data_IF_128354921071
#
_entry.id   IF_128354921071
#
_cell.length_a   1.000
_cell.length_b   1.000
_cell.length_c   1.000
_cell.angle_alpha   90.00
_cell.angle_beta   90.00
_cell.angle_gamma   90.00
#
_symmetry.space_group_name_H-M   'P 1'
#
loop_
_entity.id
_entity.type
_entity.pdbx_description
1 polymer ?
#
# COMPACT_ATOMS: atom_id res chain seq x y z
N UNK A 1 25.87 -5.59 -13.51
CA UNK A 1 25.85 -4.16 -14.05
C UNK A 1 24.24 -5.20 -14.40
N UNK A 2 23.22 -4.58 -14.22
CA UNK A 2 21.73 -4.48 -14.53
C UNK A 2 21.19 -3.27 -15.45
N UNK A 3 21.50 -3.27 -16.56
CA UNK A 3 21.23 -2.02 -17.61
C UNK A 3 19.71 -2.24 -17.83
N UNK A 4 18.85 -2.30 -16.83
CA UNK A 4 17.52 -2.39 -17.40
C UNK A 4 17.03 -1.01 -17.86
N UNK A 5 17.03 -1.05 -19.12
CA UNK A 5 16.47 -0.18 -20.37
C UNK A 5 15.30 0.42 -19.91
N UNK A 6 14.87 1.55 -18.93
CA UNK A 6 14.02 1.71 -18.31
C UNK A 6 12.95 2.75 -19.57
N UNK A 7 12.68 1.46 -20.43
CA UNK A 7 11.80 2.23 -21.84
C UNK A 7 10.78 3.30 -21.17
N UNK A 8 10.40 4.37 -21.47
CA UNK A 8 9.54 5.44 -21.57
C UNK A 8 8.34 4.74 -22.67
N UNK A 9 7.36 4.46 -22.24
CA UNK A 9 6.07 4.65 -23.51
C UNK A 9 5.29 6.04 -23.10
N UNK A 10 5.21 6.65 -22.00
CA UNK A 10 4.23 7.44 -21.90
C UNK A 10 3.46 8.50 -23.21
N UNK A 11 3.86 8.25 -24.44
CA UNK A 11 3.84 8.82 -25.66
C UNK A 11 2.27 7.56 -26.04
N UNK A 12 2.79 6.57 -25.83
CA UNK A 12 1.39 5.48 -25.77
C UNK A 12 0.12 5.54 -25.04
N UNK A 13 0.30 5.93 -23.86
CA UNK A 13 -0.32 6.46 -23.29
C UNK A 13 -1.18 7.90 -23.13
N UNK A 14 -0.60 9.02 -23.08
CA UNK A 14 -1.41 10.19 -24.34
C UNK A 14 -2.05 10.00 -25.07
N UNK A 15 -1.51 8.75 -26.01
CA UNK A 15 -2.30 9.00 -27.35
C UNK A 15 -2.25 7.36 -27.58
N UNK A 16 -3.34 6.88 -26.86
CA UNK A 16 -3.17 5.23 -27.52
C UNK A 16 -3.64 4.74 -28.64
N UNK A 17 -2.66 4.54 -29.36
CA UNK A 17 -2.91 3.97 -30.69
C UNK A 17 -2.98 2.59 -31.12
N UNK A 18 -3.43 1.93 -31.26
CA UNK A 18 -2.85 0.40 -31.24
C UNK A 18 -3.74 -0.30 -30.13
N UNK A 19 -4.55 0.22 -29.08
CA UNK A 19 -4.84 -0.14 -27.51
C UNK A 19 -5.78 -1.85 -28.47
N UNK A 20 -5.61 -2.24 -27.49
CA UNK A 20 -6.50 -3.76 -27.22
C UNK A 20 -7.08 -4.64 -25.92
N UNK A 21 -6.85 -3.28 -24.62
CA UNK A 21 -7.11 -3.60 -23.58
C UNK A 21 -8.13 -2.25 -23.22
N UNK A 22 -9.44 -2.36 -22.63
CA UNK A 22 -10.16 -1.20 -21.78
C UNK A 22 -9.98 -2.13 -20.06
N UNK A 23 -10.07 -0.85 -19.59
CA UNK A 23 -9.85 -1.02 -18.01
C UNK A 23 -10.91 0.13 -17.05
N UNK A 24 -12.00 -0.60 -16.61
CA UNK A 24 -12.74 0.60 -16.12
C UNK A 24 -12.44 0.42 -14.50
N UNK A 25 -12.32 1.08 -14.23
CA UNK A 25 -11.64 1.57 -12.76
C UNK A 25 -12.95 2.44 -11.98
N UNK A 26 -12.78 2.32 -10.59
CA UNK A 26 -14.16 2.84 -9.66
C UNK A 26 -15.35 2.36 -9.49
N UNK A 27 -15.42 2.98 -9.16
CA UNK A 27 -17.60 2.97 -8.79
C UNK A 27 -18.07 4.31 -8.99
N UNK A 28 -19.94 3.78 -9.04
CA UNK A 28 -20.12 5.13 -9.32
C UNK A 28 -20.51 6.01 -8.24
N UNK A 29 -20.27 7.41 -8.62
CA UNK A 29 -20.17 8.40 -9.88
C UNK A 29 -18.78 8.00 -10.43
N UNK A 30 -17.94 8.04 -10.08
CA UNK A 30 -16.46 7.92 -10.31
C UNK A 30 -15.75 7.12 -10.95
N UNK A 31 -16.18 6.67 -12.06
CA UNK A 31 -16.06 5.62 -12.75
C UNK A 31 -15.00 6.38 -13.71
N UNK A 32 -14.10 5.48 -14.44
CA UNK A 32 -12.93 5.74 -15.55
C UNK A 32 -12.63 4.94 -16.42
N UNK A 33 -12.46 5.13 -17.63
CA UNK A 33 -11.85 3.96 -18.19
C UNK A 33 -10.84 4.45 -19.23
N UNK A 34 -9.94 3.32 -19.22
CA UNK A 34 -8.65 3.35 -19.53
C UNK A 34 -7.92 2.57 -20.64
N UNK A 35 -7.28 3.22 -21.68
CA UNK A 35 -7.34 2.55 -22.90
C UNK A 35 -5.84 2.18 -23.00
N UNK A 36 -5.36 0.82 -22.94
CA UNK A 36 -4.25 0.48 -22.58
C UNK A 36 -3.76 -0.30 -23.53
N UNK A 37 -2.46 -1.26 -23.41
CA UNK A 37 -1.51 -1.75 -24.20
C UNK A 37 -1.57 -3.43 -23.77
N UNK A 38 -1.65 -4.63 -23.68
CA UNK A 38 -1.60 -5.61 -23.50
C UNK A 38 -0.23 -6.11 -23.38
N UNK A 39 0.60 -5.50 -24.05
CA UNK A 39 1.94 -6.25 -24.42
C UNK A 39 2.61 -5.57 -23.21
N UNK A 40 2.44 -3.83 -23.15
CA UNK A 40 3.01 -2.88 -22.21
C UNK A 40 2.42 -3.52 -20.99
N UNK A 41 1.03 -4.14 -20.30
CA UNK A 41 0.89 -4.52 -18.96
C UNK A 41 1.21 -5.72 -18.89
N UNK A 42 1.32 -6.89 -19.80
CA UNK A 42 2.16 -7.81 -19.50
C UNK A 42 3.88 -8.05 -19.39
N UNK A 43 4.15 -7.00 -19.86
CA UNK A 43 5.66 -6.74 -19.34
C UNK A 43 6.07 -6.48 -18.27
N UNK A 44 5.24 -5.65 -17.66
CA UNK A 44 5.43 -4.76 -16.28
C UNK A 44 4.42 -5.11 -15.28
N UNK A 45 3.69 -6.61 -15.19
CA UNK A 45 3.37 -6.83 -14.29
C UNK A 45 2.90 -8.09 -14.29
N UNK A 46 3.00 -9.19 -13.56
CA UNK A 46 2.73 -10.52 -13.59
C UNK A 46 1.34 -10.68 -13.27
N UNK A 47 0.78 -10.08 -12.35
CA UNK A 47 -1.14 -9.80 -12.70
C UNK A 47 -1.52 -9.73 -13.88
N UNK A 48 -1.04 -8.88 -14.91
CA UNK A 48 -1.91 -8.67 -15.93
C UNK A 48 -1.43 -9.68 -16.97
N UNK A 49 -0.03 -10.18 -16.77
CA UNK A 49 0.38 -11.10 -18.33
C UNK A 49 -0.41 -12.32 -17.65
N UNK A 50 -0.95 -13.10 -16.81
CA UNK A 50 -1.55 -13.90 -16.01
C UNK A 50 -3.20 -13.74 -16.72
N UNK A 51 -3.59 -12.54 -16.12
CA UNK A 51 -5.23 -12.11 -16.71
C UNK A 51 -5.19 -11.96 -18.39
N UNK A 52 -4.01 -11.12 -18.64
CA UNK A 52 -4.27 -11.72 -20.29
C UNK A 52 -4.22 -12.61 -20.97
N UNK A 53 -3.11 -13.77 -20.86
CA UNK A 53 -2.93 -14.89 -21.43
C UNK A 53 -4.23 -16.09 -21.05
N UNK A 54 -5.28 -15.50 -20.59
CA UNK A 54 -6.28 -16.07 -19.82
C UNK A 54 -7.24 -16.50 -21.00
N UNK A 55 -7.61 -17.35 -21.67
CA UNK A 55 -8.69 -17.59 -22.09
C UNK A 55 -10.14 -17.18 -22.27
N UNK A 56 -10.17 -17.00 -20.70
CA UNK A 56 -11.41 -16.52 -19.81
C UNK A 56 -11.86 -15.12 -20.11
N UNK A 57 -10.44 -14.14 -20.48
CA UNK A 57 -10.34 -13.01 -20.76
C UNK A 57 -11.78 -12.16 -21.17
N UNK A 58 -12.63 -11.38 -20.66
CA UNK A 58 -14.00 -10.99 -20.74
C UNK A 58 -13.22 -9.97 -22.36
N UNK A 59 -14.31 -10.14 -23.83
CA UNK A 59 -14.20 -9.27 -24.29
C UNK A 59 -15.59 -8.57 -25.25
N UNK A 60 -15.27 -6.95 -25.32
CA UNK A 60 -16.67 -6.41 -25.98
C UNK A 60 -15.98 -6.04 -27.29
N UNK A 61 -16.53 -5.96 -28.30
CA UNK A 61 -16.16 -4.79 -29.75
C UNK A 61 -14.76 -5.13 -30.04
N UNK A 62 -14.25 -6.70 -29.68
CA UNK A 62 -12.91 -7.02 -29.87
C UNK A 62 -11.64 -6.63 -29.27
N UNK A 63 -11.98 -5.58 -27.92
CA UNK A 63 -11.23 -5.37 -26.87
C UNK A 63 -11.41 -6.21 -25.74
N UNK A 64 -9.78 -6.69 -25.04
CA UNK A 64 -10.26 -6.84 -23.67
C UNK A 64 -10.42 -5.92 -22.70
N UNK A 65 -11.57 -6.60 -21.76
CA UNK A 65 -11.83 -5.61 -20.85
C UNK A 65 -11.88 -6.35 -19.44
N UNK A 66 -11.44 -5.22 -18.63
CA UNK A 66 -11.39 -5.49 -17.20
C UNK A 66 -12.00 -4.72 -16.35
N UNK A 67 -12.70 -5.14 -15.16
CA UNK A 67 -13.26 -4.10 -14.54
C UNK A 67 -12.25 -4.20 -12.84
N UNK A 68 -12.03 -3.14 -12.43
CA UNK A 68 -11.33 -2.75 -11.23
C UNK A 68 -12.11 -1.61 -10.00
N UNK A 69 -13.42 -1.96 -9.50
CA UNK A 69 -14.25 -1.01 -8.93
C UNK A 69 -13.52 -0.86 -7.22
N UNK A 70 -12.66 -1.31 -7.13
CA UNK A 70 -12.12 -1.34 -6.24
C UNK A 70 -10.79 -0.25 -5.72
N UNK A 71 -10.21 -0.37 -7.39
CA UNK A 71 -9.53 0.96 -7.69
C UNK A 71 -9.88 2.45 -7.91
N UNK A 72 -9.35 3.33 -7.11
CA UNK A 72 -9.89 4.56 -7.27
C UNK A 72 -9.63 5.60 -8.98
N UNK A 73 -10.24 5.65 -9.64
CA UNK A 73 -9.45 6.38 -10.75
C UNK A 73 -7.46 7.12 -10.96
N UNK A 74 -7.72 7.86 -9.88
CA UNK A 74 -6.67 8.45 -9.25
C UNK A 74 -5.59 7.55 -8.47
N UNK A 75 -5.59 6.60 -7.88
CA UNK A 75 -4.99 5.82 -7.71
C UNK A 75 -4.71 4.61 -8.93
N UNK A 76 -5.09 4.23 -9.97
CA UNK A 76 -4.91 3.62 -11.09
C UNK A 76 -4.13 4.47 -11.87
N UNK A 77 -4.02 5.67 -12.18
CA UNK A 77 -3.56 6.80 -13.03
C UNK A 77 -2.03 6.89 -12.58
N UNK A 78 -1.79 6.44 -11.16
CA UNK A 78 -0.56 6.40 -10.65
C UNK A 78 0.05 5.14 -11.03
N UNK A 79 -0.88 4.24 -11.02
CA UNK A 79 0.12 2.59 -11.42
C UNK A 79 0.29 2.47 -12.69
N UNK A 80 -0.54 3.17 -13.33
CA UNK A 80 -0.52 2.57 -15.42
C UNK A 80 0.21 3.97 -15.55
N UNK A 81 0.86 5.01 -15.17
CA UNK A 81 1.74 5.79 -15.61
C UNK A 81 2.80 5.49 -15.21
N UNK A 82 3.03 4.73 -13.82
CA UNK A 82 4.57 3.81 -13.43
C UNK A 82 4.63 2.59 -14.73
N UNK A 83 3.45 1.64 -14.66
CA UNK A 83 3.70 0.57 -15.89
C UNK A 83 4.62 1.17 -17.18
N UNK A 84 3.74 2.72 -17.87
CA UNK A 84 4.23 2.85 -19.06
C UNK A 84 5.95 3.52 -18.92
N UNK A 85 6.18 4.18 -17.89
CA UNK A 85 7.20 5.03 -17.32
C UNK A 85 8.25 4.07 -16.48
N UNK A 86 8.00 3.37 -15.83
CA UNK A 86 9.01 2.69 -15.06
C UNK A 86 8.92 3.72 -13.95
N UNK A 87 9.04 4.42 -13.79
CA UNK A 87 8.77 5.88 -12.59
C UNK A 87 7.94 5.95 -11.71
N UNK A 88 7.83 6.13 -10.18
CA UNK A 88 6.82 5.92 -9.37
C UNK A 88 6.99 7.78 -9.11
N UNK A 89 6.09 8.12 -8.61
CA UNK A 89 5.49 9.32 -8.75
C UNK A 89 4.54 9.77 -7.88
N UNK A 90 4.17 9.56 -6.59
CA UNK A 90 3.14 10.48 -5.81
C UNK A 90 3.02 12.08 -5.44
N UNK A 91 1.58 12.58 -5.73
CA UNK A 91 1.60 13.91 -5.54
C UNK A 91 1.52 14.47 -4.05
N UNK A 92 1.30 13.14 -3.41
CA UNK A 92 0.89 13.36 -2.19
C UNK A 92 -0.71 13.68 -1.69
N UNK A 93 -1.53 13.85 -2.61
CA UNK A 93 -2.83 13.75 -2.94
C UNK A 93 -3.39 12.25 -2.57
N UNK A 94 -2.82 11.70 -2.82
CA UNK A 94 -3.38 10.17 -3.42
C UNK A 94 -2.29 9.35 -2.07
N UNK A 95 -3.60 8.38 -0.80
CA UNK A 95 -3.04 7.75 0.17
C UNK A 95 -2.34 6.68 -0.74
N UNK A 96 -1.02 6.97 0.13
CA UNK A 96 -0.07 6.00 -0.19
C UNK A 96 -0.11 4.43 0.11
N UNK A 97 -1.31 4.12 1.19
CA UNK A 97 -2.12 3.16 1.72
C UNK A 97 -3.02 2.18 0.38
N UNK A 98 -3.69 3.49 -0.44
CA UNK A 98 -4.65 3.44 -1.24
C UNK A 98 -3.71 2.62 -2.56
N UNK A 99 -2.34 3.59 -2.91
CA UNK A 99 -1.46 3.23 -4.12
C UNK A 99 -1.05 1.69 -3.47
N UNK A 100 -0.40 1.52 -2.57
CA UNK A 100 0.23 0.32 -1.89
C UNK A 100 -0.73 -1.15 -2.25
N UNK A 101 -2.05 -0.80 -1.62
CA UNK A 101 -3.35 -2.08 -1.85
C UNK A 101 -3.46 -2.01 -3.30
N UNK A 102 -3.44 -1.28 -4.04
CA UNK A 102 -3.76 -1.65 -5.36
C UNK A 102 -2.62 -1.54 -6.28
N UNK A 103 -1.58 -1.57 -6.17
CA UNK A 103 -0.13 -2.17 -6.88
C UNK A 103 -0.11 -3.49 -6.21
N UNK A 104 -0.59 -3.56 -5.00
CA UNK A 104 -0.17 -5.07 -4.78
C UNK A 104 -1.24 -6.24 -5.31
N UNK A 105 -2.95 -5.43 -5.12
CA UNK A 105 -3.50 -6.55 -6.22
C UNK A 105 -2.95 -6.45 -7.46
N UNK A 106 -2.91 -5.75 -8.41
CA UNK A 106 -2.32 -5.73 -9.64
C UNK A 106 -0.23 -6.50 -9.81
N UNK A 107 -0.13 -6.45 -8.88
CA UNK A 107 1.23 -7.36 -8.75
C UNK A 107 2.62 -6.37 -9.69
N UNK A 108 2.19 -5.25 -8.49
CA UNK A 108 3.39 -4.24 -8.94
C UNK A 108 4.39 -4.62 -7.92
N UNK A 109 4.82 -4.98 -7.64
CA UNK A 109 5.74 -5.69 -6.05
C UNK A 109 7.17 -4.78 -6.25
N UNK A 110 7.52 -3.97 -7.12
CA UNK A 110 8.37 -2.72 -6.54
C UNK A 110 7.72 -1.30 -6.45
N UNK A 111 6.74 -0.97 -6.84
CA UNK A 111 5.88 -0.12 -6.05
C UNK A 111 5.65 -0.13 -4.80
N UNK A 112 4.92 -1.56 -4.61
CA UNK A 112 5.01 -2.00 -2.93
C UNK A 112 5.71 -1.96 -2.11
N UNK A 113 7.21 -2.50 -2.76
CA UNK A 113 8.40 -2.30 -1.61
C UNK A 113 8.95 -0.92 -1.60
N UNK A 114 9.31 0.23 -2.40
CA UNK A 114 8.57 1.44 -2.35
C UNK A 114 8.09 1.77 -1.06
N UNK A 115 6.75 1.73 -1.40
CA UNK A 115 5.98 2.62 -0.59
C UNK A 115 5.39 1.97 0.87
N UNK A 116 6.29 0.60 1.38
CA UNK A 116 6.43 -0.07 2.65
C UNK A 116 7.22 0.59 3.14
N UNK A 117 8.14 1.28 3.01
CA UNK A 117 9.16 1.72 4.15
C UNK A 117 8.10 3.23 4.33
N UNK A 118 7.96 4.08 3.63
CA UNK A 118 7.22 5.65 4.32
C UNK A 118 5.80 5.00 5.07
N UNK A 119 5.37 3.54 4.68
CA UNK A 119 4.40 3.72 5.39
C UNK A 119 4.52 2.93 7.03
N UNK A 120 5.51 2.44 6.96
CA UNK A 120 6.35 1.90 8.19
C UNK A 120 6.64 3.17 9.08
N UNK A 121 7.14 4.37 8.76
CA UNK A 121 7.47 5.27 9.04
C UNK A 121 6.14 5.77 9.46
N UNK A 122 4.94 5.74 9.05
CA UNK A 122 4.22 6.77 9.36
C UNK A 122 3.50 6.24 10.82
N UNK A 123 3.25 5.00 10.71
CA UNK A 123 2.89 3.79 11.99
C UNK A 123 3.75 4.56 13.34
N UNK A 124 5.43 4.39 12.95
CA UNK A 124 5.97 4.41 14.13
C UNK A 124 6.26 5.85 14.73
N UNK A 125 5.33 6.95 13.31
CA UNK A 125 5.25 8.63 13.82
C UNK A 125 4.00 8.35 14.87
N UNK A 126 2.60 7.70 14.61
CA UNK A 126 1.70 7.26 15.58
C UNK A 126 2.18 6.79 17.01
N UNK A 127 3.12 5.85 17.08
CA UNK A 127 3.45 4.95 18.41
C UNK A 127 4.82 6.22 18.99
N UNK A 128 5.62 6.68 18.16
CA UNK A 128 6.26 7.93 18.85
C UNK A 128 5.36 8.82 19.36
N UNK A 129 4.26 9.19 19.27
CA UNK A 129 3.70 10.43 19.48
C UNK A 129 2.44 9.60 20.92
N UNK A 130 2.49 8.39 20.80
CA UNK A 130 1.54 7.48 22.08
C UNK A 130 0.39 7.31 21.19
N UNK A 131 0.31 7.60 20.24
CA UNK A 131 -1.49 7.34 19.64
C UNK A 131 -1.49 5.89 19.10
N UNK A 132 -1.13 5.03 20.23
CA UNK A 132 -1.39 3.69 19.88
C UNK A 132 -2.27 3.05 18.83
N UNK A 133 -3.57 3.35 19.18
CA UNK A 133 -4.73 3.12 18.64
C UNK A 133 -4.91 4.08 17.05
N UNK A 134 -4.14 4.77 16.82
CA UNK A 134 -4.50 5.10 15.32
C UNK A 134 -3.21 4.24 14.87
N UNK A 135 -1.97 4.13 15.66
CA UNK A 135 -1.35 2.89 14.95
C UNK A 135 -1.41 1.63 14.80
N UNK A 136 -2.87 1.39 15.88
CA UNK A 136 -3.22 -0.03 15.30
C UNK A 136 -4.33 -0.23 14.46
N UNK A 137 -4.99 0.73 14.27
CA UNK A 137 -6.16 1.23 13.30
C UNK A 137 -6.05 0.95 12.10
N UNK A 138 -4.80 1.60 11.59
CA UNK A 138 -3.45 1.84 10.70
C UNK A 138 -2.82 0.44 10.16
N UNK A 139 -2.74 -0.41 11.13
CA UNK A 139 -2.36 -1.77 11.01
C UNK A 139 -3.20 -2.29 10.69
N UNK A 140 -4.32 -2.74 11.04
CA UNK A 140 -5.04 -3.40 10.68
C UNK A 140 -5.72 -2.86 9.18
N UNK A 141 -5.84 -1.92 8.76
CA UNK A 141 -6.60 -1.37 7.37
C UNK A 141 -5.56 -1.90 6.38
N UNK A 142 -4.09 -1.87 6.75
CA UNK A 142 -3.08 -2.76 6.20
C UNK A 142 -3.30 -3.95 5.75
N UNK A 143 -3.46 -4.69 7.29
CA UNK A 143 -3.60 -5.83 7.04
C UNK A 143 -4.97 -6.75 6.55
N UNK A 144 -6.08 -6.39 6.39
CA UNK A 144 -7.40 -6.48 6.03
C UNK A 144 -7.43 -6.24 4.14
N UNK A 145 -6.68 -5.50 3.89
CA UNK A 145 -6.91 -4.93 2.33
C UNK A 145 -5.74 -5.65 1.73
N UNK A 146 -4.61 -6.20 2.37
CA UNK A 146 -3.29 -7.25 1.41
C UNK A 146 -4.07 -8.40 0.74
N UNK A 147 -4.26 -8.43 -0.43
CA UNK A 147 -4.90 -9.87 -1.01
C UNK A 147 -4.34 -10.76 -1.19
N UNK A 148 -4.59 -12.13 -0.49
CA UNK A 148 -4.19 -13.58 0.16
C UNK A 148 -2.68 -14.29 -0.50
N UNK A 149 -2.04 -13.29 -1.16
CA UNK A 149 -0.27 -13.80 -1.23
C UNK A 149 0.08 -14.12 0.45
N UNK A 150 0.58 -15.49 0.47
CA UNK A 150 0.94 -15.85 1.20
C UNK A 150 2.24 -15.43 1.74
N UNK A 151 2.49 -14.22 0.52
CA UNK A 151 4.52 -13.81 0.62
C UNK A 151 4.19 -12.46 1.17
N UNK A 152 2.76 -11.54 0.81
CA UNK A 152 2.03 -10.26 1.48
C UNK A 152 2.02 -10.28 2.85
N UNK A 153 1.35 -11.28 3.48
CA UNK A 153 1.42 -11.68 4.84
C UNK A 153 1.83 -11.72 5.73
N UNK A 154 3.18 -12.75 5.67
CA UNK A 154 4.24 -12.97 6.10
C UNK A 154 5.02 -11.77 6.45
N UNK A 155 4.79 -10.94 5.31
CA UNK A 155 6.32 -9.93 5.04
C UNK A 155 5.94 -8.26 5.98
N UNK A 156 3.93 -8.52 6.37
CA UNK A 156 3.46 -7.17 6.67
C UNK A 156 3.44 -8.13 8.19
N UNK A 157 3.17 -9.02 8.71
CA UNK A 157 3.58 -9.18 10.02
C UNK A 157 4.88 -9.29 10.14
N UNK A 158 6.07 -8.76 9.93
CA UNK A 158 7.14 -8.72 10.54
C UNK A 158 7.61 -7.42 11.43
N UNK A 159 6.56 -6.45 11.75
CA UNK A 159 7.02 -5.40 11.94
C UNK A 159 7.44 -5.19 13.87
N UNK A 160 8.68 -5.31 13.74
CA UNK A 160 9.51 -4.92 14.89
C UNK A 160 8.93 -3.46 15.18
N UNK A 161 8.54 -3.20 16.36
CA UNK A 161 8.50 -1.65 16.97
C UNK A 161 9.99 -1.99 17.94
N UNK A 162 10.58 -0.25 18.06
CA UNK A 162 11.54 -0.15 18.69
C UNK A 162 10.95 -0.15 20.02
N UNK A 163 11.65 -0.40 21.03
CA UNK A 163 11.76 0.07 22.53
C UNK A 163 10.37 1.58 22.59
N UNK A 164 9.60 1.81 23.58
CA UNK A 164 9.23 2.54 23.60
C UNK A 164 8.52 2.82 24.91
N UNK A 165 9.07 3.58 25.56
CA UNK A 165 8.04 4.00 27.05
C UNK A 165 7.03 4.92 27.13
N UNK A 166 6.38 4.02 27.50
CA UNK A 166 4.77 4.50 27.63
C UNK A 166 4.38 4.71 29.16
N UNK A 167 3.83 6.42 29.50
CA UNK A 167 3.23 6.94 30.68
C UNK A 167 1.74 6.07 31.17
N UNK A 168 1.57 6.40 32.29
CA UNK A 168 0.24 6.01 33.11
C UNK A 168 -1.04 6.50 32.29
N UNK A 169 -1.07 7.54 30.88
CA UNK A 169 -2.25 7.56 30.12
C UNK A 169 -2.48 6.97 28.66
N UNK A 170 -1.23 6.77 28.35
CA UNK A 170 -1.26 5.52 27.32
C UNK A 170 -1.37 4.43 27.46
N UNK A 171 -1.42 3.77 28.56
CA UNK A 171 -2.47 2.10 29.04
C UNK A 171 -3.56 2.45 28.95
N UNK A 172 -4.08 3.51 29.15
CA UNK A 172 -5.43 3.35 28.51
C UNK A 172 -5.67 3.39 26.80
N UNK A 173 -4.93 3.94 26.35
CA UNK A 173 -5.23 3.20 24.79
C UNK A 173 -4.80 2.13 23.95
N UNK A 174 -3.67 1.50 24.78
CA UNK A 174 -3.35 0.33 24.82
C UNK A 174 -4.52 -0.75 25.41
N UNK A 175 -5.44 -0.87 26.35
CA UNK A 175 -6.64 -1.01 26.88
C UNK A 175 -7.93 -1.08 25.73
N UNK A 176 -8.09 -0.07 25.47
CA UNK A 176 -9.01 -0.02 24.05
C UNK A 176 -8.95 -0.71 23.13
N UNK A 177 -7.51 -0.73 22.78
CA UNK A 177 -6.70 -2.15 21.77
C UNK A 177 -6.94 -3.17 21.76
N UNK A 178 -7.02 -4.00 23.40
CA UNK A 178 -6.99 -5.29 24.02
C UNK A 178 -8.34 -5.58 23.90
N UNK A 179 -9.28 -4.76 23.85
CA UNK A 179 -10.54 -4.65 23.84
C UNK A 179 -11.26 -4.89 22.76
N UNK A 180 -10.65 -4.71 21.65
CA UNK A 180 -11.23 -4.49 20.53
C UNK A 180 -11.56 -5.95 19.70
N UNK A 181 -12.70 -6.31 18.85
CA UNK A 181 -12.05 -7.61 17.84
C UNK A 181 -11.46 -7.24 16.90
N UNK A 182 -10.56 -7.82 16.74
CA UNK A 182 -8.68 -7.25 15.71
C UNK A 182 -9.07 -9.11 15.22
N UNK A 183 -8.26 -8.57 13.66
CA UNK A 183 -7.70 -9.61 12.64
C UNK A 183 -6.55 -9.88 13.29
N UNK A 184 -5.42 -9.39 13.74
CA UNK A 184 -4.02 -9.52 13.96
C UNK A 184 -4.12 -10.91 14.86
N UNK A 185 -2.86 -11.76 14.69
CA UNK A 185 -2.84 -12.76 15.21
C UNK A 185 -1.46 -12.83 16.11
N UNK A 186 -0.59 -11.78 16.31
CA UNK A 186 0.39 -10.92 17.31
C UNK A 186 0.53 -9.53 17.40
N UNK A 187 0.54 -9.42 18.58
CA UNK A 187 1.16 -7.99 18.76
C UNK A 187 1.88 -8.08 19.52
N UNK A 188 3.36 -7.62 19.29
CA UNK A 188 4.57 -7.85 20.04
C UNK A 188 4.49 -5.93 20.95
N UNK A 189 4.79 -6.14 22.33
CA UNK A 189 4.44 -5.15 23.56
C UNK A 189 5.78 -5.03 24.32
N UNK A 190 6.88 -6.18 24.04
CA UNK A 190 7.27 -6.49 24.70
C UNK A 190 8.34 -5.30 25.13
N UNK A 191 8.55 -4.72 24.09
CA UNK A 191 9.59 -3.45 23.81
C UNK A 191 9.23 -2.09 24.68
N UNK A 192 7.77 -2.38 25.45
CA UNK A 192 7.17 -0.78 26.41
C UNK A 192 7.36 -0.89 27.46
N UNK A 193 8.15 0.18 27.54
CA UNK A 193 9.02 0.41 28.87
C UNK A 193 7.77 1.05 29.77
N UNK A 194 7.01 1.10 30.91
CA UNK A 194 5.70 1.39 31.71
C UNK A 194 6.76 2.28 32.76
N UNK A 195 6.23 3.30 32.97
CA UNK A 195 6.81 3.98 34.07
C UNK A 195 6.97 5.42 34.61
N UNK A 196 6.84 5.87 35.41
CA UNK A 196 7.04 7.42 35.55
C UNK A 196 8.74 7.84 35.04
N UNK A 197 8.73 9.14 34.32
CA UNK A 197 9.65 10.10 34.30
C UNK A 197 10.58 10.69 35.03
N UNK A 198 11.30 9.58 36.29
CA UNK A 198 12.29 9.74 37.22
C UNK A 198 12.97 11.77 36.81
N UNK A 199 11.86 12.70 37.74
CA UNK A 199 12.60 13.99 37.36
C UNK A 199 14.33 13.27 37.77
N UNK A 200 15.17 13.63 36.98
CA UNK A 200 16.23 13.85 37.92
C UNK A 200 16.63 14.90 39.02
N UNK A 201 16.65 14.72 40.11
CA UNK A 201 16.65 15.72 41.37
C UNK A 201 17.76 16.81 40.82
N UNK A 202 17.43 18.11 40.58
CA UNK A 202 18.27 19.25 40.87
C UNK A 202 18.43 18.77 42.54
N UNK A 203 20.37 18.46 41.76
CA UNK A 203 21.00 18.83 43.27
C UNK A 203 20.97 20.14 43.71
N UNK A 204 20.23 20.55 44.74
CA UNK A 204 20.31 22.15 45.06
C UNK A 204 22.02 21.96 46.06
N UNK A 205 22.70 22.61 45.44
CA UNK A 205 23.78 22.62 46.10
C UNK A 205 24.13 23.84 47.50
N UNK A 206 23.54 22.70 48.65
CA UNK A 206 24.23 23.69 49.63
C UNK A 206 26.00 24.39 49.82
#
# INVERSE_FOLDING_TARGET
MNNETNQNFSNLLENPKDFDVKIKVGENPNIKEFKVHSIILSARSDYFKAALCSRWAKREDGFIVFDKPNISPLVFEILINYIYTGTFSNNNEVSLLDIFIAADEIGLVEISQQIKKPLKNEVLGYVWQNKFLKAFEFCEEILENIPHSVEGQKSALSWRFPSIRVESEDINELSKILCKETTLTSLDLSNLNIGSRVKAGVKKDE
#
